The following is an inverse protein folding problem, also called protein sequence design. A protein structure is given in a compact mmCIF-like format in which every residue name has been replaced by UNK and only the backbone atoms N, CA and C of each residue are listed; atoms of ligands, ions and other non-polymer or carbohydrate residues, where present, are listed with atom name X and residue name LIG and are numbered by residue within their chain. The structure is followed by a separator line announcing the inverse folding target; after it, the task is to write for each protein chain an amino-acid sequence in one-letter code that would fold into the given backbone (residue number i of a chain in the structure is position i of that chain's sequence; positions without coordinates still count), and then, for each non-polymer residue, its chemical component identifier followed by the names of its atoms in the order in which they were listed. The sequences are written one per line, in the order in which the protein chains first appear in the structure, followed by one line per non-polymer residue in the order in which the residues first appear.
data_IF_751813685691
#
_entry.id   IF_751813685691
#
_cell.length_a   1.000
_cell.length_b   1.000
_cell.length_c   1.000
_cell.angle_alpha   90.00
_cell.angle_beta   90.00
_cell.angle_gamma   90.00
#
_symmetry.space_group_name_H-M   'P 1'
#
loop_
_entity.id
_entity.type
_entity.pdbx_description
1 polymer ?
#
# COMPACT_ATOMS: atom_id res chain seq x y z
N UNK A 1 13.43 -25.21 33.09
CA UNK A 1 12.90 -23.93 33.23
C UNK A 1 13.77 -23.63 31.55
N UNK A 2 15.15 -24.29 31.48
CA UNK A 2 15.91 -23.27 30.52
C UNK A 2 15.25 -23.56 28.62
N UNK A 3 14.10 -24.87 28.81
CA UNK A 3 14.14 -25.20 26.96
C UNK A 3 12.32 -24.09 27.34
N UNK A 4 11.94 -23.63 28.14
CA UNK A 4 11.09 -22.59 27.50
C UNK A 4 11.21 -21.73 26.73
N UNK A 5 12.45 -21.30 28.14
CA UNK A 5 12.74 -19.45 27.87
C UNK A 5 13.35 -19.47 25.96
N UNK A 6 14.08 -20.78 25.51
CA UNK A 6 14.78 -21.40 24.37
C UNK A 6 13.63 -21.00 23.35
N UNK A 7 12.53 -21.94 23.65
CA UNK A 7 11.56 -21.95 22.54
C UNK A 7 10.63 -20.56 22.01
N UNK A 8 11.01 -20.06 23.18
CA UNK A 8 9.71 -18.21 23.41
C UNK A 8 11.27 -17.63 22.40
N UNK A 9 12.20 -17.36 22.85
CA UNK A 9 13.11 -16.80 21.95
C UNK A 9 13.35 -17.53 20.50
N UNK A 10 12.99 -18.46 20.11
CA UNK A 10 13.12 -18.57 18.72
C UNK A 10 11.60 -18.26 17.91
N UNK A 11 10.34 -18.09 18.80
CA UNK A 11 8.92 -17.98 18.68
C UNK A 11 9.26 -16.51 18.03
N UNK A 12 9.80 -15.90 19.15
CA UNK A 12 9.87 -14.21 18.91
C UNK A 12 10.81 -13.78 17.86
N UNK A 13 11.70 -14.56 17.80
CA UNK A 13 12.98 -14.52 16.51
C UNK A 13 12.45 -14.36 15.08
N UNK A 14 11.41 -15.93 14.65
CA UNK A 14 10.50 -16.10 13.73
C UNK A 14 10.00 -14.45 13.52
N UNK A 15 8.92 -14.37 14.67
CA UNK A 15 7.79 -13.50 14.44
C UNK A 15 8.44 -12.49 13.77
N UNK A 16 9.57 -11.49 14.97
CA UNK A 16 10.51 -10.47 13.95
C UNK A 16 11.12 -10.24 12.83
N UNK A 17 11.75 -11.96 12.54
CA UNK A 17 11.82 -11.96 10.77
C UNK A 17 10.79 -11.79 10.04
N UNK A 18 9.30 -12.51 10.06
CA UNK A 18 8.16 -12.56 9.10
C UNK A 18 7.80 -11.41 8.99
N UNK A 19 7.75 -9.89 9.62
CA UNK A 19 7.41 -8.75 9.81
C UNK A 19 7.86 -8.05 9.57
N UNK A 20 9.76 -8.26 9.37
CA UNK A 20 10.54 -7.24 8.27
C UNK A 20 9.90 -7.64 7.16
N UNK A 21 9.89 -8.96 6.53
CA UNK A 21 9.51 -8.64 5.47
C UNK A 21 8.47 -8.00 4.83
N UNK A 22 7.32 -7.44 5.45
CA UNK A 22 6.73 -6.60 5.12
C UNK A 22 6.68 -5.15 4.72
N UNK A 23 7.90 -4.93 5.15
CA UNK A 23 8.63 -3.68 4.84
C UNK A 23 8.88 -3.38 2.86
N UNK A 24 7.30 -4.09 2.19
CA UNK A 24 7.64 -3.98 1.07
C UNK A 24 8.17 -2.89 0.58
N UNK A 25 8.77 -2.15 -0.90
CA UNK A 25 8.84 -0.81 -1.49
C UNK A 25 7.51 -0.18 -1.85
N UNK A 26 7.34 0.50 -0.75
CA UNK A 26 6.37 1.96 -1.61
C UNK A 26 7.25 2.02 -2.95
N UNK A 27 6.45 2.13 -3.75
CA UNK A 27 7.04 2.80 -5.20
C UNK A 27 7.06 4.30 -5.06
N UNK A 28 8.09 4.86 -5.67
CA UNK A 28 8.34 5.87 -5.93
C UNK A 28 7.04 7.12 -5.65
N UNK A 29 6.83 8.39 -5.30
CA UNK A 29 5.76 8.96 -5.49
C UNK A 29 6.02 9.47 -7.09
N UNK A 30 4.67 9.32 -7.25
CA UNK A 30 3.80 9.49 -8.72
C UNK A 30 4.01 11.37 -8.78
N UNK A 31 3.64 12.11 -9.91
CA UNK A 31 3.37 13.54 -9.98
C UNK A 31 2.08 13.96 -10.43
N UNK A 32 1.51 14.71 -10.56
CA UNK A 32 0.48 15.30 -10.96
C UNK A 32 -0.29 14.80 -12.36
N UNK A 33 0.47 14.15 -13.28
CA UNK A 33 0.06 13.47 -14.17
C UNK A 33 0.70 11.97 -14.36
N UNK A 34 0.27 11.40 -13.16
CA UNK A 34 0.08 10.43 -12.58
C UNK A 34 1.43 9.01 -13.17
N UNK A 35 2.53 9.99 -13.44
CA UNK A 35 3.79 9.54 -13.76
C UNK A 35 4.80 9.54 -12.94
N UNK A 36 6.22 9.41 -12.94
CA UNK A 36 7.43 8.99 -12.52
C UNK A 36 8.67 9.28 -13.17
N UNK A 37 9.43 9.77 -13.30
CA UNK A 37 10.95 9.95 -13.85
C UNK A 37 12.18 8.57 -13.31
N UNK A 38 12.20 7.98 -14.50
CA UNK A 38 13.60 6.63 -13.75
C UNK A 38 14.70 7.30 -13.82
N UNK A 39 15.13 7.42 -12.50
CA UNK A 39 16.81 8.42 -12.20
C UNK A 39 17.64 7.56 -12.52
N UNK A 40 17.37 5.73 -12.86
CA UNK A 40 18.31 4.64 -12.87
C UNK A 40 18.14 4.71 -14.51
N UNK A 41 17.12 4.78 -15.00
CA UNK A 41 17.33 4.36 -16.33
C UNK A 41 17.44 5.08 -17.33
N UNK A 42 16.82 6.64 -17.00
CA UNK A 42 16.85 7.64 -17.63
C UNK A 42 15.14 7.19 -18.24
N UNK A 43 14.42 8.10 -18.68
CA UNK A 43 12.71 8.49 -19.25
C UNK A 43 11.92 8.44 -18.04
N UNK A 44 10.54 8.57 -18.73
CA UNK A 44 9.39 8.68 -17.73
C UNK A 44 8.34 7.32 -17.93
N UNK A 45 7.96 7.25 -16.68
CA UNK A 45 7.24 6.12 -16.45
C UNK A 45 5.33 6.57 -16.14
N UNK A 46 4.16 6.42 -17.12
CA UNK A 46 2.97 6.69 -16.19
C UNK A 46 2.36 5.62 -15.63
N UNK A 47 1.94 5.31 -14.31
CA UNK A 47 1.35 4.33 -13.11
C UNK A 47 -0.34 4.48 -13.24
N UNK A 48 -0.67 5.45 -13.26
CA UNK A 48 -1.95 6.22 -13.67
C UNK A 48 -2.59 7.22 -15.05
N UNK A 49 -3.71 7.01 -15.25
CA UNK A 49 -4.42 7.51 -16.40
C UNK A 49 -4.38 7.17 -17.66
N UNK A 50 -4.34 7.27 -19.10
CA UNK A 50 -4.79 6.66 -20.35
C UNK A 50 -3.55 6.46 -20.63
N UNK A 51 -2.60 6.77 -19.99
CA UNK A 51 -0.67 5.84 -20.70
C UNK A 51 0.05 4.93 -19.55
N UNK A 52 -0.93 4.39 -18.84
CA UNK A 52 -0.97 4.17 -17.85
C UNK A 52 0.15 2.56 -18.63
N UNK A 53 1.25 2.15 -17.69
CA UNK A 53 1.96 1.33 -17.92
C UNK A 53 2.82 1.52 -19.42
N UNK A 54 2.60 3.11 -19.95
CA UNK A 54 3.52 3.08 -21.07
C UNK A 54 4.93 3.80 -20.44
N UNK A 55 6.22 4.01 -21.45
CA UNK A 55 7.45 4.08 -20.78
C UNK A 55 8.03 5.58 -22.23
N UNK A 56 8.13 7.02 -21.59
CA UNK A 56 8.95 7.37 -22.49
C UNK A 56 10.24 7.31 -22.36
N UNK A 57 11.17 8.17 -23.49
CA UNK A 57 12.32 8.40 -23.13
C UNK A 57 12.81 9.63 -22.12
N UNK A 58 11.72 10.82 -22.52
CA UNK A 58 11.97 11.79 -21.43
C UNK A 58 10.37 11.89 -21.02
N UNK A 59 10.36 13.14 -19.97
CA UNK A 59 8.70 13.64 -19.57
C UNK A 59 8.63 14.87 -20.46
N UNK A 60 9.16 15.14 -21.73
CA UNK A 60 8.45 16.10 -22.56
C UNK A 60 8.12 15.48 -23.58
N UNK A 61 8.17 14.37 -23.98
CA UNK A 61 7.98 13.08 -24.92
C UNK A 61 6.75 12.36 -24.65
N UNK A 62 6.60 12.24 -22.96
CA UNK A 62 5.14 11.47 -22.43
C UNK A 62 4.37 12.77 -22.03
N UNK A 63 4.29 13.90 -21.80
CA UNK A 63 3.43 14.61 -22.24
C UNK A 63 2.94 15.07 -23.77
N UNK A 64 3.51 14.78 -24.48
CA UNK A 64 3.26 15.26 -25.90
C UNK A 64 2.53 13.95 -26.14
N UNK A 65 2.42 12.77 -25.64
CA UNK A 65 1.83 11.81 -26.04
C UNK A 65 0.31 11.62 -25.18
N UNK A 66 0.38 12.35 -23.92
CA UNK A 66 -0.79 12.31 -23.29
C UNK A 66 -1.82 13.64 -23.70
N UNK A 67 -1.32 14.68 -24.36
CA UNK A 67 -1.76 15.84 -25.25
C UNK A 67 -2.55 14.95 -26.02
N UNK A 68 -1.93 14.15 -26.70
CA UNK A 68 -3.00 13.25 -28.18
C UNK A 68 -3.79 12.08 -27.38
N UNK A 69 -3.69 11.75 -26.56
CA UNK A 69 -3.92 10.58 -26.00
C UNK A 69 -5.24 11.30 -25.90
N UNK A 70 -5.38 12.87 -25.87
CA UNK A 70 -7.23 13.50 -25.46
C UNK A 70 -7.48 13.52 -24.11
N UNK A 71 -7.41 13.11 -23.07
CA UNK A 71 -7.23 13.24 -21.51
C UNK A 71 -6.38 13.40 -20.61
N UNK A 72 -6.72 14.68 -19.93
CA UNK A 72 -6.00 15.51 -19.26
C UNK A 72 -5.68 17.04 -19.38
N UNK A 73 -6.90 18.08 -18.95
CA UNK A 73 -6.21 19.11 -18.86
C UNK A 73 -4.51 19.16 -18.43
N UNK A 74 -3.57 20.00 -18.38
CA UNK A 74 -2.37 19.53 -17.43
C UNK A 74 -3.24 20.30 -16.25
N UNK A 75 -2.38 19.14 -15.48
CA UNK A 75 -2.73 19.94 -13.68
C UNK A 75 -2.24 21.22 -13.90
N UNK A 76 -3.29 21.88 -12.71
CA UNK A 76 -2.40 23.16 -12.48
C UNK A 76 -1.43 23.37 -12.02
N UNK A 77 -0.44 24.58 -12.40
CA UNK A 77 0.76 24.40 -11.92
C UNK A 77 1.10 24.46 -10.99
N UNK A 78 1.87 23.41 -9.97
CA UNK A 78 2.18 23.31 -8.81
C UNK A 78 2.64 25.00 -8.62
N UNK A 79 1.55 25.86 -7.64
CA UNK A 79 1.67 26.63 -7.20
C UNK A 79 3.13 27.27 -6.56
N UNK A 80 3.81 28.18 -6.55
CA UNK A 80 5.05 27.97 -6.47
C UNK A 80 5.17 27.90 -5.00
N UNK A 81 5.95 26.36 -5.01
CA UNK A 81 6.70 26.03 -3.80
C UNK A 81 7.52 27.30 -2.85
N UNK A 82 6.46 27.17 -1.73
CA UNK A 82 6.87 28.41 -0.61
C UNK A 82 8.59 27.94 -0.32
N UNK A 83 8.89 28.87 -0.85
CA UNK A 83 10.70 29.00 -0.29
C UNK A 83 10.18 29.90 0.97
N UNK A 84 11.05 28.70 2.16
CA UNK A 84 11.11 28.73 3.12
C UNK A 84 10.08 29.62 4.04
N UNK A 85 9.35 28.70 4.89
CA UNK A 85 9.77 28.74 6.52
C UNK A 85 8.79 27.45 6.77
N UNK A 86 9.73 27.02 7.55
CA UNK A 86 8.63 25.53 8.62
C UNK A 86 7.61 26.51 9.52
N UNK A 87 6.46 26.81 8.96
CA UNK A 87 5.21 26.41 9.67
C UNK A 87 4.36 25.54 9.44
N UNK A 88 4.25 25.06 10.46
CA UNK A 88 3.25 23.65 10.57
C UNK A 88 1.75 23.80 9.90
N UNK A 89 2.05 23.04 8.58
CA UNK A 89 0.52 22.63 8.26
C UNK A 89 0.30 22.16 9.35
N UNK A 90 -1.12 22.43 9.70
CA UNK A 90 -2.15 21.62 10.10
C UNK A 90 -2.64 20.61 9.70
N UNK A 91 -1.64 19.78 9.60
CA UNK A 91 -2.70 18.44 8.95
C UNK A 91 -3.40 18.01 10.05
N UNK A 92 -4.83 18.43 9.75
CA UNK A 92 -5.97 18.09 10.81
C UNK A 92 -5.58 16.30 10.29
N UNK A 93 -5.47 15.80 11.45
CA UNK A 93 -5.60 14.06 10.79
C UNK A 93 -6.46 13.32 10.66
N UNK A 94 -6.44 13.32 9.53
CA UNK A 94 -7.89 12.54 8.68
C UNK A 94 -7.76 11.51 9.73
N UNK A 95 -8.87 11.31 10.43
CA UNK A 95 -9.33 10.36 11.50
C UNK A 95 -9.39 8.76 10.68
N UNK A 96 -8.44 7.92 10.83
CA UNK A 96 -7.99 6.43 10.15
C UNK A 96 -9.78 6.30 10.17
N UNK A 97 -9.89 5.67 9.00
CA UNK A 97 -11.57 5.01 9.21
C UNK A 97 -11.68 3.97 10.43
N UNK A 98 -12.75 4.41 11.27
CA UNK A 98 -13.35 3.73 12.10
C UNK A 98 -13.84 2.18 11.97
N UNK A 99 -13.29 1.67 11.65
CA UNK A 99 -13.88 -0.05 11.51
C UNK A 99 -14.51 -0.66 12.34
N UNK A 100 -15.82 -0.75 12.73
CA UNK A 100 -16.63 -1.79 13.59
C UNK A 100 -15.95 -3.12 13.96
N UNK A 101 -15.94 -3.50 15.01
CA UNK A 101 -15.65 -4.88 15.44
C UNK A 101 -15.68 -5.71 14.62
N UNK A 102 -17.11 -5.71 13.85
CA UNK A 102 -17.22 -6.56 12.57
C UNK A 102 -16.28 -6.44 11.61
N UNK A 103 -16.45 -5.74 11.30
CA UNK A 103 -15.63 -4.92 10.09
C UNK A 103 -14.04 -5.85 9.95
N UNK A 104 -13.44 -5.42 11.34
CA UNK A 104 -12.04 -5.93 11.54
C UNK A 104 -12.01 -7.36 11.70
N UNK A 105 -13.04 -8.15 11.88
CA UNK A 105 -13.27 -9.52 12.40
C UNK A 105 -13.54 -10.26 10.83
N UNK A 106 -14.24 -9.52 9.67
CA UNK A 106 -14.30 -10.03 8.07
C UNK A 106 -13.42 -9.37 7.66
N UNK A 107 -12.60 -8.60 7.62
CA UNK A 107 -11.05 -8.39 6.91
C UNK A 107 -9.77 -9.34 7.36
N UNK A 108 -10.17 -10.05 8.93
CA UNK A 108 -9.38 -10.87 9.29
C UNK A 108 -9.58 -12.36 8.46
N UNK A 109 -10.62 -12.67 8.42
CA UNK A 109 -11.68 -13.58 7.57
C UNK A 109 -10.81 -14.01 6.54
N UNK A 110 -10.70 -13.09 5.69
CA UNK A 110 -10.72 -12.85 4.33
C UNK A 110 -9.00 -12.56 3.58
N UNK A 111 -8.26 -12.15 4.85
CA UNK A 111 -6.44 -12.44 4.90
C UNK A 111 -6.43 -13.97 5.03
N UNK A 112 -6.83 -14.50 5.51
CA UNK A 112 -6.33 -15.67 6.19
C UNK A 112 -6.93 -16.49 5.37
N UNK A 113 -7.73 -16.40 4.85
CA UNK A 113 -8.47 -17.07 3.45
C UNK A 113 -7.87 -16.79 2.14
N UNK A 114 -7.29 -15.79 1.95
CA UNK A 114 -6.78 -15.38 0.54
C UNK A 114 -5.28 -15.83 0.46
N UNK A 115 -4.62 -15.53 1.43
CA UNK A 115 -3.10 -16.15 2.10
C UNK A 115 -3.30 -17.77 2.49
N UNK A 116 -4.17 -18.50 2.18
CA UNK A 116 -4.55 -20.07 2.16
C UNK A 116 -3.74 -20.54 3.34
N UNK A 117 -4.02 -19.98 4.61
CA UNK A 117 -3.89 -20.03 5.79
C UNK A 117 -4.71 -20.97 6.54
N UNK A 118 -5.82 -20.74 6.36
CA UNK A 118 -7.30 -21.94 6.35
C UNK A 118 -8.28 -22.02 5.29
N UNK A 119 -8.75 -22.77 5.13
CA UNK A 119 -9.71 -22.83 4.05
C UNK A 119 -11.46 -22.34 4.95
N UNK A 120 -11.95 -21.43 4.32
CA UNK A 120 -13.48 -21.19 4.37
C UNK A 120 -14.15 -21.79 5.43
N UNK A 121 -14.21 -23.35 4.41
CA UNK A 121 -14.97 -24.06 5.29
C UNK A 121 -14.41 -24.48 6.65
N UNK A 122 -12.96 -24.92 6.75
CA UNK A 122 -12.53 -25.09 8.23
C UNK A 122 -12.61 -24.18 9.01
N UNK A 123 -12.64 -22.85 8.49
CA UNK A 123 -12.73 -21.96 9.48
C UNK A 123 -14.46 -21.56 9.82
N UNK A 124 -15.22 -22.03 9.02
CA UNK A 124 -16.93 -22.23 9.52
C UNK A 124 -17.08 -23.21 10.25
N UNK A 125 -16.38 -23.98 10.19
CA UNK A 125 -16.61 -25.34 11.44
C UNK A 125 -15.96 -24.84 12.50
N UNK A 126 -15.04 -24.47 12.68
CA UNK A 126 -14.20 -24.20 13.90
C UNK A 126 -15.43 -22.77 14.77
N UNK A 127 -15.65 -21.89 14.27
CA UNK A 127 -16.69 -21.30 13.99
C UNK A 127 -17.82 -21.43 15.18
N UNK A 128 -18.59 -22.67 14.25
CA UNK A 128 -19.98 -23.30 14.68
C UNK A 128 -19.67 -24.01 16.10
N UNK A 129 -18.50 -24.69 16.25
CA UNK A 129 -17.57 -25.46 17.14
C UNK A 129 -18.15 -24.57 18.21
N UNK A 130 -17.44 -23.21 18.50
CA UNK A 130 -17.58 -22.32 19.24
C UNK A 130 -19.04 -21.89 19.86
N UNK A 131 -20.01 -21.85 19.02
CA UNK A 131 -21.27 -21.81 19.35
C UNK A 131 -22.12 -22.46 19.86
N UNK A 132 -21.46 -23.89 19.34
CA UNK A 132 -22.59 -24.93 19.38
C UNK A 132 -21.97 -25.56 20.87
N UNK A 133 -21.29 -24.81 21.98
CA UNK A 133 -20.02 -25.34 22.88
C UNK A 133 -21.35 -25.08 23.99
N UNK A 134 -22.10 -26.07 24.47
CA UNK A 134 -22.90 -25.73 25.78
C UNK A 134 -22.52 -25.07 26.96
#
# INVERSE_FOLDING_TARGET
MRRRRWLRAVLVSCLVLSVAATALAHGGGLDGYGGHNDRKRGGYHFHRGPLTGQAFPSKEAALAALAKAGTQSPPPAPAPAPVAAAAPVATSPVPPPVFTAEQRLQALEDILIAKGVIAREELNAMLQALVVAP
#
